data_IF_042602076810
#
_entry.id   IF_042602076810
#
_cell.length_a   1.000
_cell.length_b   1.000
_cell.length_c   1.000
_cell.angle_alpha   90.00
_cell.angle_beta   90.00
_cell.angle_gamma   90.00
#
_symmetry.space_group_name_H-M   'P 1'
#
loop_
_entity.id
_entity.type
_entity.pdbx_description
1 polymer ?
#
# COMPACT_ATOMS: atom_id res chain seq x y z
N UNK A 1 12.13 -9.95 30.50
CA UNK A 1 12.94 -10.77 30.37
C UNK A 1 13.26 -11.87 28.83
N UNK A 2 14.38 -11.84 28.13
CA UNK A 2 13.99 -13.08 27.50
C UNK A 2 13.92 -12.74 25.69
N UNK A 3 12.97 -11.70 25.93
CA UNK A 3 12.29 -11.50 24.60
C UNK A 3 13.56 -10.46 23.97
N UNK A 4 13.98 -10.77 22.91
CA UNK A 4 14.55 -10.28 22.09
C UNK A 4 14.27 -9.60 20.00
N UNK A 5 14.60 -8.55 19.72
CA UNK A 5 14.43 -8.12 18.88
C UNK A 5 15.70 -7.90 17.80
N UNK A 6 16.11 -8.37 16.96
CA UNK A 6 16.70 -8.39 15.53
C UNK A 6 16.01 -7.68 14.86
N UNK A 7 16.31 -6.37 14.59
CA UNK A 7 16.00 -5.49 13.55
C UNK A 7 16.84 -5.66 11.78
N UNK A 8 16.14 -5.84 10.63
CA UNK A 8 16.49 -5.39 9.45
C UNK A 8 17.75 -4.37 9.96
N UNK A 9 18.40 -3.98 8.59
CA UNK A 9 18.89 -2.97 7.83
C UNK A 9 17.73 -1.39 7.96
N UNK A 10 18.08 -0.48 8.96
CA UNK A 10 17.49 1.13 8.78
C UNK A 10 17.35 1.21 7.27
N UNK A 11 16.02 1.49 6.97
CA UNK A 11 16.13 2.16 5.15
C UNK A 11 16.21 3.68 5.67
N UNK A 12 16.67 4.19 6.86
CA UNK A 12 16.58 5.90 6.87
C UNK A 12 17.90 6.48 6.59
N UNK A 13 18.39 6.43 5.24
CA UNK A 13 19.63 6.50 5.08
C UNK A 13 19.75 7.86 5.33
N UNK A 14 20.79 8.64 6.30
CA UNK A 14 21.16 10.01 6.81
C UNK A 14 19.88 10.81 7.15
N UNK A 15 18.92 10.64 7.30
CA UNK A 15 17.21 11.47 8.11
C UNK A 15 17.44 12.62 7.20
N UNK A 16 17.84 12.54 6.58
CA UNK A 16 17.21 13.76 5.35
C UNK A 16 15.67 14.23 5.50
N UNK A 17 14.82 14.82 5.09
CA UNK A 17 13.69 14.69 5.27
C UNK A 17 13.48 15.21 3.62
N UNK A 18 14.64 16.18 2.79
CA UNK A 18 14.69 16.69 1.78
C UNK A 18 14.68 15.22 0.71
N UNK A 19 16.23 14.76 1.19
CA UNK A 19 16.80 13.62 0.42
C UNK A 19 15.97 12.23 0.38
N UNK A 20 15.29 11.89 1.52
CA UNK A 20 14.62 11.10 2.17
C UNK A 20 13.38 10.92 2.49
N UNK A 21 12.27 11.82 2.02
CA UNK A 21 11.34 12.21 2.44
C UNK A 21 10.50 11.48 3.22
N UNK A 22 10.54 9.99 2.31
CA UNK A 22 9.33 9.07 3.34
C UNK A 22 10.26 8.23 4.17
N UNK A 23 11.73 7.35 3.75
CA UNK A 23 12.26 6.56 4.79
C UNK A 23 12.74 7.26 6.11
N UNK A 24 13.08 8.57 6.22
CA UNK A 24 13.13 9.42 6.86
C UNK A 24 11.88 9.16 8.24
N UNK A 25 10.83 9.12 7.65
CA UNK A 25 9.85 9.43 8.56
C UNK A 25 9.24 7.94 8.79
N UNK A 26 8.88 6.88 7.60
CA UNK A 26 8.03 6.07 7.73
C UNK A 26 8.72 4.76 7.51
N UNK A 27 9.83 4.67 7.82
CA UNK A 27 10.85 3.02 7.96
C UNK A 27 9.66 2.29 9.24
N UNK A 28 9.31 1.52 9.10
CA UNK A 28 8.89 0.41 10.05
C UNK A 28 9.80 -1.33 10.11
N UNK A 29 10.86 -0.63 11.10
CA UNK A 29 11.90 -1.65 11.70
C UNK A 29 11.23 -3.02 11.61
N UNK A 30 11.33 -3.98 10.77
CA UNK A 30 11.10 -5.13 10.75
C UNK A 30 11.93 -5.89 11.30
N UNK A 31 11.58 -6.95 12.50
CA UNK A 31 12.55 -7.77 13.11
C UNK A 31 12.38 -9.12 13.48
N UNK A 32 13.19 -10.09 13.65
CA UNK A 32 12.89 -11.15 14.20
C UNK A 32 12.58 -11.11 15.55
N UNK A 33 11.53 -11.49 15.79
CA UNK A 33 11.27 -11.49 17.08
C UNK A 33 11.27 -13.28 18.09
N UNK A 34 12.62 -13.02 18.92
CA UNK A 34 13.10 -14.16 19.94
C UNK A 34 12.39 -13.98 20.94
N UNK A 35 11.95 -15.19 21.11
CA UNK A 35 11.50 -15.54 22.82
C UNK A 35 12.39 -16.96 23.14
N UNK A 36 13.46 -17.00 24.07
CA UNK A 36 14.57 -17.08 24.80
C UNK A 36 13.99 -17.27 26.55
N UNK A 37 12.97 -18.63 26.50
CA UNK A 37 12.68 -18.61 28.19
C UNK A 37 12.03 -17.82 28.46
N UNK A 38 10.87 -16.97 27.67
CA UNK A 38 10.14 -15.80 28.05
C UNK A 38 8.94 -16.63 29.21
N UNK A 39 9.37 -16.34 30.54
CA UNK A 39 7.54 -16.22 31.01
C UNK A 39 6.84 -15.30 30.83
N UNK A 40 5.61 -15.88 30.43
CA UNK A 40 4.72 -16.11 30.32
C UNK A 40 3.48 -15.49 31.25
N UNK A 41 3.09 -14.87 31.93
CA UNK A 41 2.41 -14.52 32.99
C UNK A 41 0.55 -15.18 32.92
N UNK A 42 -0.26 -15.45 33.57
CA UNK A 42 -1.20 -15.65 32.86
C UNK A 42 -2.41 -14.99 32.63
N UNK A 43 -2.11 -13.85 33.60
CA UNK A 43 -2.75 -12.65 33.07
C UNK A 43 -3.11 -12.14 31.63
N UNK A 44 -1.73 -12.68 30.76
CA UNK A 44 -1.89 -12.20 29.40
C UNK A 44 -2.02 -13.82 28.13
N UNK A 45 -2.32 -14.67 29.02
CA UNK A 45 -2.35 -15.76 27.80
C UNK A 45 -4.03 -15.69 27.41
N UNK A 46 -4.41 -15.82 26.52
CA UNK A 46 -5.86 -16.11 26.02
C UNK A 46 -6.10 -17.42 25.39
N UNK A 47 -5.06 -17.81 24.88
CA UNK A 47 -5.55 -19.37 24.52
C UNK A 47 -3.95 -20.31 25.11
N UNK A 48 -5.00 -21.07 25.66
CA UNK A 48 -3.25 -22.36 26.20
C UNK A 48 -4.24 -24.06 25.53
N UNK A 49 -2.91 -24.71 25.13
CA UNK A 49 -3.32 -25.65 24.42
C UNK A 49 -4.68 -26.42 23.76
N UNK A 50 -5.40 -25.57 23.13
CA UNK A 50 -6.78 -25.61 22.51
C UNK A 50 -6.71 -25.15 21.20
N UNK A 51 -6.35 -26.40 20.13
CA UNK A 51 -6.43 -26.29 18.90
C UNK A 51 -7.45 -25.50 18.23
N UNK A 52 -8.79 -26.17 18.50
CA UNK A 52 -9.54 -25.86 17.97
C UNK A 52 -10.49 -24.19 18.13
N UNK A 53 -9.83 -24.03 19.70
CA UNK A 53 -9.97 -22.43 19.69
C UNK A 53 -8.81 -21.37 19.22
N UNK A 54 -7.96 -22.16 18.77
CA UNK A 54 -6.89 -20.96 18.51
C UNK A 54 -7.33 -20.81 16.64
N UNK A 55 -7.73 -22.16 16.32
CA UNK A 55 -7.93 -21.94 14.61
C UNK A 55 -9.23 -21.35 14.27
N UNK A 56 -10.18 -21.05 14.93
CA UNK A 56 -11.41 -20.40 14.97
C UNK A 56 -11.54 -18.87 15.30
N UNK A 57 -10.43 -18.56 16.20
CA UNK A 57 -10.14 -17.38 17.06
C UNK A 57 -10.52 -16.29 15.73
N UNK A 58 -9.80 -15.86 14.46
CA UNK A 58 -9.91 -14.87 13.64
C UNK A 58 -11.48 -14.61 12.83
N UNK A 59 -12.11 -16.29 13.15
CA UNK A 59 -13.44 -16.29 12.39
C UNK A 59 -14.63 -15.84 13.91
N UNK A 60 -14.65 -16.20 14.86
CA UNK A 60 -15.20 -16.29 15.84
C UNK A 60 -14.88 -14.84 16.64
N UNK A 61 -14.14 -14.10 16.66
CA UNK A 61 -14.21 -12.53 16.93
C UNK A 61 -14.42 -11.68 16.28
N UNK A 62 -14.87 -11.82 15.05
CA UNK A 62 -15.10 -11.27 14.00
C UNK A 62 -14.04 -9.65 13.44
N UNK A 63 -12.80 -10.43 14.35
CA UNK A 63 -12.12 -9.38 14.22
C UNK A 63 -11.30 -8.81 12.83
N UNK A 64 -11.71 -9.64 11.43
CA UNK A 64 -11.13 -9.56 10.20
C UNK A 64 -11.90 -8.52 9.36
N UNK A 65 -12.70 -8.85 9.39
CA UNK A 65 -13.60 -7.34 8.85
C UNK A 65 -12.92 -5.80 9.06
N UNK A 66 -12.54 -5.62 10.37
CA UNK A 66 -12.24 -4.51 11.21
C UNK A 66 -10.79 -4.62 10.76
N UNK A 67 -9.81 -5.14 10.66
CA UNK A 67 -8.67 -5.34 9.93
C UNK A 67 -8.98 -4.88 8.61
N UNK A 68 -9.61 -5.71 7.58
CA UNK A 68 -9.71 -5.42 6.72
C UNK A 68 -10.13 -4.29 6.43
N UNK A 69 -10.80 -3.31 6.86
CA UNK A 69 -11.19 -1.88 6.85
C UNK A 69 -9.98 -1.03 7.29
N UNK A 70 -9.35 -1.13 8.15
CA UNK A 70 -7.62 -0.77 8.04
C UNK A 70 -7.02 -0.61 7.05
N UNK A 71 -6.76 -1.68 6.61
CA UNK A 71 -5.81 -2.28 5.32
C UNK A 71 -6.24 -1.37 4.38
N UNK A 72 -7.32 -1.45 3.86
CA UNK A 72 -8.26 -0.80 2.71
C UNK A 72 -8.13 0.47 2.69
N UNK A 73 -8.57 1.21 3.57
CA UNK A 73 -8.53 2.81 3.99
C UNK A 73 -6.94 3.29 3.77
N UNK A 74 -5.96 2.00 4.60
CA UNK A 74 -4.49 2.99 3.95
C UNK A 74 -3.96 2.52 2.71
N UNK A 75 -4.26 1.28 1.84
CA UNK A 75 -4.54 1.21 0.89
C UNK A 75 -5.07 2.14 0.11
N UNK A 76 -6.43 2.75 -0.09
CA UNK A 76 -7.04 3.70 -0.66
C UNK A 76 -5.79 5.51 -0.53
N UNK A 77 -5.41 5.77 0.78
CA UNK A 77 -4.86 6.38 0.97
C UNK A 77 -3.33 6.73 0.01
N UNK A 78 -3.14 5.88 0.10
CA UNK A 78 -1.48 5.21 -0.63
C UNK A 78 -1.46 5.43 -2.32
N UNK A 79 -2.79 4.89 -2.50
CA UNK A 79 -3.32 4.87 -4.17
C UNK A 79 -3.52 6.18 -4.31
N UNK A 80 -4.56 7.06 -3.57
CA UNK A 80 -4.39 8.47 -3.87
C UNK A 80 -3.21 9.63 -3.93
N UNK A 81 -2.33 8.85 -3.27
CA UNK A 81 -0.76 9.90 -2.70
C UNK A 81 -0.49 9.63 -3.84
N UNK A 82 -0.27 7.83 -4.82
CA UNK A 82 0.58 7.83 -6.34
C UNK A 82 0.37 8.57 -7.04
N UNK A 83 -0.88 8.62 -7.17
CA UNK A 83 -1.86 9.41 -7.99
C UNK A 83 -1.77 10.69 -8.03
N UNK A 84 -1.89 11.40 -6.99
CA UNK A 84 -1.26 13.40 -7.09
C UNK A 84 0.20 13.27 -7.14
N UNK A 85 1.00 12.24 -6.73
CA UNK A 85 2.48 12.29 -6.96
C UNK A 85 2.29 12.24 -8.89
N UNK A 86 1.90 11.16 -9.29
CA UNK A 86 1.94 11.03 -10.77
C UNK A 86 1.53 12.35 -11.19
N UNK A 87 0.50 13.00 -11.01
CA UNK A 87 -0.21 14.17 -11.86
C UNK A 87 0.66 15.41 -11.83
N UNK A 88 1.35 15.78 -10.68
CA UNK A 88 2.59 16.71 -10.20
C UNK A 88 3.71 16.35 -11.01
N UNK A 89 4.46 15.27 -11.47
CA UNK A 89 5.21 14.69 -12.10
C UNK A 89 4.97 15.19 -13.65
N UNK A 90 4.07 15.07 -13.71
CA UNK A 90 3.41 15.25 -15.53
C UNK A 90 3.60 16.44 -15.80
N UNK A 91 2.93 17.00 -14.92
CA UNK A 91 3.14 19.01 -15.11
C UNK A 91 4.25 18.99 -15.12
N UNK A 92 5.32 18.51 -14.16
CA UNK A 92 6.66 19.47 -13.77
C UNK A 92 7.40 19.23 -15.28
N UNK A 93 7.35 17.97 -15.95
CA UNK A 93 7.50 17.22 -17.48
C UNK A 93 7.18 18.27 -18.39
N UNK A 94 5.98 18.65 -18.63
CA UNK A 94 5.15 18.97 -19.53
C UNK A 94 4.44 17.95 -20.49
N UNK A 95 4.36 16.81 -19.71
CA UNK A 95 3.71 15.40 -20.82
C UNK A 95 2.53 14.80 -20.24
N UNK A 96 1.94 16.14 -19.02
CA UNK A 96 0.23 15.67 -19.37
C UNK A 96 -0.54 15.59 -20.16
N UNK A 97 -0.54 16.42 -21.36
CA UNK A 97 -1.16 15.55 -22.49
C UNK A 97 -0.57 14.97 -23.13
N UNK A 98 0.21 14.07 -23.56
CA UNK A 98 0.58 13.13 -24.05
C UNK A 98 0.07 12.03 -23.86
N UNK A 99 -0.97 11.46 -24.65
CA UNK A 99 -1.80 10.50 -24.78
C UNK A 99 -1.37 9.34 -23.81
N UNK A 100 -0.19 8.67 -24.33
CA UNK A 100 0.65 7.69 -23.40
C UNK A 100 0.30 7.34 -21.93
N UNK A 101 1.16 8.75 -21.33
CA UNK A 101 1.24 9.19 -20.25
C UNK A 101 -0.40 9.04 -19.77
N UNK A 102 -1.39 9.69 -19.97
CA UNK A 102 -2.48 10.10 -20.12
C UNK A 102 -3.34 8.52 -19.68
N UNK A 103 -2.84 7.57 -20.76
CA UNK A 103 -3.14 5.95 -19.96
C UNK A 103 -2.58 5.54 -19.35
N UNK A 104 -1.08 5.89 -18.91
CA UNK A 104 -0.83 5.15 -17.75
C UNK A 104 -1.10 5.92 -16.43
N UNK A 105 -1.34 6.86 -16.26
CA UNK A 105 -2.12 7.86 -15.15
C UNK A 105 -3.77 6.77 -14.70
N UNK A 106 -4.55 6.59 -16.16
CA UNK A 106 -5.96 6.35 -15.91
C UNK A 106 -5.75 5.10 -15.12
N UNK A 107 -4.34 4.41 -15.15
CA UNK A 107 -4.58 3.19 -14.89
C UNK A 107 -4.17 3.78 -12.70
N UNK A 108 -3.80 4.64 -12.52
CA UNK A 108 -4.14 4.99 -11.01
C UNK A 108 -4.88 5.36 -10.66
N UNK A 109 -5.89 6.22 -11.52
CA UNK A 109 -6.97 6.11 -11.03
C UNK A 109 -8.07 5.42 -10.86
N UNK A 110 -8.14 4.04 -11.63
CA UNK A 110 -8.84 3.51 -11.38
C UNK A 110 -8.49 2.51 -10.22
N UNK A 111 -7.38 2.44 -9.38
CA UNK A 111 -7.01 1.53 -8.19
C UNK A 111 -7.28 2.29 -7.09
N UNK A 112 -6.99 3.78 -7.45
CA UNK A 112 -7.37 4.68 -6.45
C UNK A 112 -9.47 4.29 -5.87
N UNK A 113 -9.83 4.59 -7.04
CA UNK A 113 -11.95 4.87 -7.35
C UNK A 113 -12.34 3.50 -7.20
N UNK A 114 -11.55 2.62 -7.39
CA UNK A 114 -12.40 0.85 -6.75
C UNK A 114 -11.90 0.77 -5.55
N UNK A 115 -10.86 1.28 -5.09
CA UNK A 115 -10.28 1.11 -3.40
C UNK A 115 -11.57 2.08 -2.45
N UNK A 116 -11.61 3.36 -2.72
CA UNK A 116 -12.88 4.00 -2.21
C UNK A 116 -14.41 3.34 -2.46
N UNK A 117 -14.55 3.52 -3.57
CA UNK A 117 -15.76 2.61 -3.78
C UNK A 117 -16.18 1.51 -3.02
N UNK A 118 -14.98 0.45 -3.09
CA UNK A 118 -15.18 -0.82 -2.09
C UNK A 118 -15.26 -0.35 -0.60
N UNK A 119 -14.43 1.10 0.05
CA UNK A 119 -14.42 1.05 1.04
C UNK A 119 -16.26 1.76 1.44
N UNK A 120 -16.46 2.84 0.66
CA UNK A 120 -17.96 3.37 1.02
C UNK A 120 -18.75 2.00 1.08
N UNK A 121 -18.74 1.06 -0.03
CA UNK A 121 -19.82 0.15 0.25
C UNK A 121 -19.63 -1.13 1.40
N UNK A 122 -18.13 -1.29 2.00
CA UNK A 122 -18.61 -1.74 3.28
C UNK A 122 -18.81 -1.43 4.32
N UNK A 123 -19.02 -0.04 4.44
CA UNK A 123 -19.66 1.10 5.40
C UNK A 123 -21.29 1.12 5.42
N UNK A 124 -21.49 1.31 3.70
CA UNK A 124 -22.86 1.14 3.70
C UNK A 124 -23.90 0.21 3.72
N UNK A 125 -23.07 -0.94 3.50
CA UNK A 125 -23.88 -2.29 4.13
C UNK A 125 -23.47 -3.18 5.16
N UNK A 126 -22.72 -1.88 6.19
CA UNK A 126 -22.37 -2.53 7.41
C UNK A 126 -23.50 -3.12 9.02
N UNK A 127 -23.42 -4.30 8.94
CA UNK A 127 -24.28 -5.08 10.11
C UNK A 127 -23.82 -5.30 11.57
N UNK A 128 -24.97 -5.38 12.58
CA UNK A 128 -24.71 -5.42 13.83
C UNK A 128 -23.93 -6.83 13.69
N UNK A 129 -22.97 -7.58 14.64
CA UNK A 129 -22.24 -8.60 14.69
C UNK A 129 -23.59 -9.16 16.66
N UNK A 130 -23.60 -10.05 16.59
CA UNK A 130 -23.76 -10.97 17.87
C UNK A 130 -23.83 -10.43 19.04
N UNK A 131 -22.27 -9.30 18.96
CA UNK A 131 -22.10 -8.73 20.43
C UNK A 131 -23.14 -7.25 20.24
N UNK A 132 -23.40 -6.75 19.21
CA UNK A 132 -23.96 -5.68 19.11
C UNK A 132 -22.51 -4.77 18.66
N UNK A 133 -21.82 -5.08 17.82
CA UNK A 133 -20.99 -4.34 17.33
C UNK A 133 -21.03 -3.79 16.02
N UNK A 134 -21.20 -2.94 15.15
CA UNK A 134 -21.17 -2.62 13.68
C UNK A 134 -19.76 -3.17 13.11
N UNK A 135 -20.08 -4.25 12.22
CA UNK A 135 -19.09 -4.77 11.46
C UNK A 135 -19.52 -4.55 10.28
N UNK A 136 -17.85 -4.00 9.27
CA UNK A 136 -18.18 -3.52 8.02
C UNK A 136 -18.26 -4.56 6.92
N UNK A 137 -18.83 -4.73 5.58
CA UNK A 137 -18.92 -5.92 4.96
C UNK A 137 -17.77 -6.31 4.53
N UNK A 138 -17.56 -7.50 4.83
CA UNK A 138 -15.99 -8.03 4.32
C UNK A 138 -16.02 -8.35 2.70
N UNK A 139 -17.04 -8.47 1.66
CA UNK A 139 -16.45 -8.84 0.69
C UNK A 139 -16.38 -7.76 -0.16
N UNK A 140 -16.27 -6.63 -0.11
CA UNK A 140 -16.25 -5.47 -0.61
C UNK A 140 -14.63 -5.33 0.04
N UNK A 141 -14.28 -5.30 1.58
CA UNK A 141 -13.15 -5.37 1.55
C UNK A 141 -12.20 -6.22 1.05
N UNK A 142 -12.71 -7.38 1.27
CA UNK A 142 -11.64 -8.65 0.66
C UNK A 142 -11.66 -8.12 -0.66
N UNK A 143 -12.48 -7.95 -1.75
CA UNK A 143 -12.11 -7.33 -3.38
C UNK A 143 -10.87 -6.29 -3.42
N UNK A 144 -11.04 -5.31 -2.34
CA UNK A 144 -10.18 -4.37 -2.73
C UNK A 144 -8.59 -4.21 -1.94
N UNK A 145 -8.66 -5.12 -1.07
CA UNK A 145 -7.50 -5.85 -0.55
C UNK A 145 -6.68 -6.54 -1.61
N UNK A 146 -7.66 -7.32 -2.53
CA UNK A 146 -6.77 -8.44 -3.26
C UNK A 146 -6.54 -7.91 -4.29
N UNK A 147 -7.48 -6.89 -5.29
CA UNK A 147 -7.08 -5.59 -5.87
C UNK A 147 -5.84 -5.47 -6.04
N UNK A 148 -5.54 -4.38 -4.91
CA UNK A 148 -4.61 -3.53 -4.52
C UNK A 148 -3.24 -4.25 -4.50
N UNK A 149 -2.97 -5.48 -3.55
CA UNK A 149 -2.34 -6.61 -4.02
C UNK A 149 -1.53 -6.90 -5.27
N UNK A 150 -2.14 -6.84 -6.07
CA UNK A 150 -1.85 -7.27 -7.36
C UNK A 150 -1.05 -5.76 -8.19
N UNK A 151 -1.84 -4.66 -7.80
CA UNK A 151 -1.43 -3.59 -8.77
C UNK A 151 -0.54 -2.66 -7.96
N UNK A 152 -0.10 -2.37 -6.49
CA UNK A 152 0.49 -1.59 -6.22
C UNK A 152 2.13 -1.95 -6.74
N UNK A 153 2.37 -3.15 -7.52
CA UNK A 153 3.62 -3.05 -7.88
C UNK A 153 3.56 -2.47 -9.43
N UNK A 154 2.32 -2.37 -10.35
CA UNK A 154 2.02 -1.85 -10.96
C UNK A 154 1.78 -0.01 -11.06
N UNK A 155 1.49 0.28 -10.00
CA UNK A 155 1.04 1.46 -9.81
C UNK A 155 2.36 2.42 -9.54
N UNK A 156 4.16 1.69 -8.96
CA UNK A 156 5.41 2.47 -8.68
C UNK A 156 5.95 1.92 -10.01
N UNK A 157 5.98 0.93 -11.08
CA UNK A 157 6.06 1.40 -12.16
C UNK A 157 5.60 1.85 -13.29
N UNK A 158 4.48 2.00 -12.90
CA UNK A 158 3.60 3.44 -13.82
C UNK A 158 4.35 4.95 -13.05
N UNK A 159 5.04 4.94 -11.92
CA UNK A 159 5.76 6.41 -11.35
C UNK A 159 7.24 6.29 -11.93
N UNK A 160 7.84 4.81 -12.44
CA UNK A 160 9.20 5.13 -12.95
C UNK A 160 9.16 5.20 -14.35
N UNK A 161 8.06 4.58 -14.93
CA UNK A 161 7.69 4.79 -16.58
C UNK A 161 7.63 6.28 -16.66
N UNK A 162 6.86 7.17 -16.12
CA UNK A 162 6.34 8.94 -16.40
C UNK A 162 7.75 9.61 -15.55
N UNK A 163 8.28 9.23 -14.51
CA UNK A 163 9.47 9.85 -14.00
C UNK A 163 10.58 9.54 -14.56
N UNK A 164 10.88 8.40 -15.67
CA UNK A 164 12.40 7.69 -15.82
C UNK A 164 12.99 8.70 -15.33
N UNK A 165 14.25 8.52 -16.37
CA UNK A 165 15.70 9.19 -15.91
C UNK A 165 15.19 10.49 -15.00
N UNK A 166 14.26 11.40 -14.96
CA UNK A 166 14.46 12.22 -13.90
C UNK A 166 14.31 11.83 -12.46
N UNK A 167 13.32 10.70 -11.97
CA UNK A 167 13.85 9.71 -10.91
C UNK A 167 15.67 9.39 -10.42
N UNK A 168 16.24 9.39 -11.22
CA UNK A 168 17.49 9.13 -10.88
C UNK A 168 18.55 10.41 -11.45
N UNK A 169 18.38 11.65 -11.92
CA UNK A 169 19.06 12.61 -12.25
C UNK A 169 18.23 13.87 -10.79
N UNK A 170 18.77 13.26 -10.13
CA UNK A 170 17.84 14.41 -8.43
C UNK A 170 19.27 14.13 -7.83
N UNK A 171 19.40 15.70 -7.58
CA UNK A 171 20.57 16.58 -6.95
C UNK A 171 19.76 16.28 -5.31
N UNK A 172 21.44 16.60 -4.30
CA UNK A 172 21.13 16.05 -2.93
C UNK A 172 20.74 17.28 -2.44
N UNK A 173 20.36 17.89 -1.66
CA UNK A 173 19.64 19.11 -0.71
C UNK A 173 21.14 19.66 -0.91
N UNK A 174 21.86 19.03 -0.44
CA UNK A 174 23.72 20.05 -0.01
C UNK A 174 24.32 20.36 -1.46
N UNK A 175 23.93 19.95 -2.28
CA UNK A 175 24.46 20.26 -3.83
C UNK A 175 23.79 21.72 -4.25
N UNK A 176 23.17 21.99 -3.53
CA UNK A 176 22.27 23.50 -3.52
C UNK A 176 22.92 24.90 -3.40
N UNK A 177 23.85 24.11 -2.21
CA UNK A 177 24.80 24.87 -1.72
C UNK A 177 26.15 24.71 -1.54
N UNK A 178 26.23 23.97 -2.68
CA UNK A 178 27.54 23.71 -3.26
C UNK A 178 28.02 24.62 -4.49
N UNK A 179 29.63 24.61 -4.88
CA UNK A 179 29.63 25.87 -6.58
C UNK A 179 29.00 25.33 -7.62
N UNK A 180 28.34 24.07 -7.68
CA UNK A 180 27.30 23.58 -8.65
C UNK A 180 25.22 24.16 -8.94
N UNK A 181 25.18 24.84 -7.55
CA UNK A 181 24.08 25.51 -7.10
C UNK A 181 23.38 26.13 -7.92
N UNK A 182 24.02 27.07 -7.88
CA UNK A 182 23.67 28.29 -9.57
C UNK A 182 23.26 27.68 -10.61
N UNK A 183 24.15 26.72 -11.42
CA UNK A 183 23.97 25.48 -12.26
C UNK A 183 22.80 25.36 -11.66
N UNK A 184 22.14 24.52 -10.89
CA UNK A 184 21.75 23.42 -10.72
C UNK A 184 19.87 24.36 -10.77
N UNK A 185 19.86 25.66 -10.20
CA UNK A 185 19.14 26.69 -10.07
C UNK A 185 18.48 27.17 -11.47
N UNK A 186 19.49 27.05 -12.17
CA UNK A 186 19.12 26.87 -14.00
C UNK A 186 18.53 26.16 -14.67
N UNK A 187 19.65 25.17 -14.45
CA UNK A 187 19.26 23.88 -15.31
C UNK A 187 17.81 23.16 -15.08
N UNK A 188 17.59 23.40 -13.73
CA UNK A 188 16.38 22.11 -13.05
C UNK A 188 15.08 22.64 -12.42
N UNK A 189 15.16 24.25 -13.08
CA UNK A 189 13.78 25.30 -13.06
C UNK A 189 12.79 24.65 -14.09
N UNK A 190 11.71 25.11 -13.97
CA UNK A 190 10.77 24.28 -14.75
C UNK A 190 9.94 25.74 -15.22
N UNK A 191 9.01 26.17 -16.32
CA UNK A 191 8.15 26.78 -16.29
C UNK A 191 6.59 27.31 -14.90
N UNK A 192 6.71 25.67 -14.33
CA UNK A 192 6.24 26.19 -13.03
C UNK A 192 6.35 25.56 -11.54
N UNK A 193 7.78 25.16 -11.50
CA UNK A 193 8.77 24.94 -10.52
C UNK A 193 10.14 25.57 -10.24
N UNK A 194 10.56 26.32 -8.90
CA UNK A 194 11.60 26.27 -9.17
C UNK A 194 12.68 24.67 -8.92
N UNK A 195 13.98 24.90 -8.77
CA UNK A 195 14.93 23.75 -9.56
C UNK A 195 14.78 23.29 -7.69
N UNK A 196 14.76 23.60 -6.98
CA UNK A 196 14.43 23.34 -5.35
C UNK A 196 13.11 22.17 -4.50
N UNK A 197 11.67 23.18 -5.95
CA UNK A 197 10.95 22.41 -5.85
C UNK A 197 10.68 21.05 -6.66
N UNK A 198 11.22 21.42 -8.17
CA UNK A 198 11.40 19.94 -8.97
C UNK A 198 11.65 19.13 -8.10
N UNK A 199 13.36 19.42 -7.20
CA UNK A 199 14.20 18.25 -7.03
C UNK A 199 13.03 17.62 -5.74
N UNK A 200 12.88 18.02 -4.78
CA UNK A 200 11.51 17.89 -3.59
C UNK A 200 10.29 16.80 -4.61
N UNK A 201 10.05 17.03 -5.02
CA UNK A 201 9.01 16.29 -5.99
C UNK A 201 9.73 15.15 -6.80
N UNK A 202 10.82 15.40 -7.26
CA UNK A 202 11.15 13.94 -7.74
C UNK A 202 12.26 13.04 -6.75
N UNK A 203 12.54 14.01 -5.49
CA UNK A 203 13.22 12.93 -4.23
C UNK A 203 11.93 12.32 -3.81
N UNK A 204 10.87 12.67 -3.85
CA UNK A 204 9.52 11.70 -3.41
C UNK A 204 9.10 11.00 -4.22
N UNK A 205 9.38 10.78 -5.36
CA UNK A 205 8.85 10.17 -6.66
C UNK A 205 10.08 8.59 -6.50
N UNK A 206 11.32 9.54 -6.13
CA UNK A 206 12.43 8.35 -6.17
C UNK A 206 12.28 7.34 -5.27
N UNK A 207 11.92 8.31 -3.82
CA UNK A 207 12.00 7.09 -2.21
C UNK A 207 10.64 6.28 -2.58
N UNK A 208 10.08 6.66 -3.07
CA UNK A 208 8.44 5.89 -3.13
C UNK A 208 8.92 4.66 -4.55
N UNK A 209 9.58 4.61 -5.06
CA UNK A 209 9.88 3.89 -6.33
C UNK A 209 11.04 3.69 -6.63
N UNK A 210 11.60 3.62 -6.11
CA UNK A 210 13.68 3.45 -6.41
C UNK A 210 13.90 2.66 -5.56
N UNK A 211 13.89 3.55 -4.44
CA UNK A 211 15.11 3.81 -3.23
C UNK A 211 14.74 2.21 -2.41
N UNK A 212 15.88 1.86 -1.51
CA UNK A 212 15.54 0.61 -0.64
C UNK A 212 14.16 0.09 0.37
N UNK A 213 13.73 1.91 0.37
CA UNK A 213 12.16 1.72 1.13
C UNK A 213 11.27 1.34 0.61
N UNK A 214 11.28 2.46 -1.15
CA UNK A 214 10.57 2.00 -2.12
C UNK A 214 10.28 0.63 -2.04
N UNK A 215 11.44 -0.02 -2.28
CA UNK A 215 11.19 -1.80 -3.06
C UNK A 215 10.54 -2.78 -1.64
N UNK A 216 11.06 -2.17 -0.72
CA UNK A 216 10.79 -2.70 0.37
C UNK A 216 9.02 -2.88 1.07
N UNK A 217 8.24 -1.43 0.34
CA UNK A 217 7.17 -1.11 0.23
C UNK A 217 6.37 -2.39 -0.82
N UNK A 218 6.79 -2.17 -2.14
CA UNK A 218 6.36 -3.32 -2.81
C UNK A 218 5.93 -4.63 -2.63
N UNK A 219 7.68 -5.19 -1.71
CA UNK A 219 7.37 -6.32 -1.22
C UNK A 219 6.63 -6.57 -0.40
N UNK A 220 6.51 -5.87 0.84
CA UNK A 220 5.30 -5.33 1.87
C UNK A 220 3.92 -5.52 1.06
N UNK A 221 3.66 -4.60 0.24
CA UNK A 221 2.40 -5.00 -0.33
C UNK A 221 2.11 -6.32 -1.17
N UNK A 222 3.04 -6.99 -1.74
CA UNK A 222 2.64 -8.04 -2.38
C UNK A 222 2.12 -9.34 -1.36
N UNK A 223 2.59 -9.39 -0.72
CA UNK A 223 2.79 -10.22 0.52
C UNK A 223 2.52 -9.85 2.11
N UNK A 224 1.47 -8.65 1.92
CA UNK A 224 0.84 -8.10 3.12
C UNK A 224 -0.13 -9.05 3.49
N UNK A 225 -0.91 -9.78 2.87
CA UNK A 225 -1.95 -10.86 3.24
C UNK A 225 -1.13 -12.32 2.58
N UNK A 226 0.09 -12.31 3.02
CA UNK A 226 0.64 -13.80 2.73
C UNK A 226 0.60 -14.18 1.66
N UNK A 227 0.16 -15.33 1.28
CA UNK A 227 1.00 -16.09 -0.14
C UNK A 227 -0.27 -15.82 -1.31
N UNK A 228 -0.41 -15.31 -2.50
CA UNK A 228 -1.24 -14.66 -2.78
C UNK A 228 -2.27 -15.69 -3.76
N UNK A 229 -1.86 -17.28 -3.91
CA UNK A 229 -2.28 -18.15 -4.15
C UNK A 229 -3.16 -18.93 -2.93
N UNK A 230 -2.67 -19.16 -1.79
CA UNK A 230 -3.51 -19.17 -0.70
C UNK A 230 -4.65 -18.36 -0.69
N UNK A 231 -4.43 -17.10 -0.46
CA UNK A 231 -5.18 -16.01 -0.35
C UNK A 231 -6.05 -15.99 -1.20
N UNK A 232 -6.23 -16.53 -2.43
CA UNK A 232 -7.45 -16.27 -3.59
C UNK A 232 -7.93 -18.29 -3.48
N UNK A 233 -6.78 -18.99 -2.84
CA UNK A 233 -7.81 -20.00 -2.96
C UNK A 233 -8.84 -20.16 -1.60
N UNK A 234 -8.50 -19.66 -0.48
CA UNK A 234 -9.54 -18.90 0.60
C UNK A 234 -10.52 -18.31 0.36
N UNK A 235 -10.30 -16.97 -0.49
CA UNK A 235 -11.90 -16.02 -0.81
C UNK A 235 -12.37 -16.67 -2.19
N UNK A 236 -12.01 -17.55 -2.61
CA UNK A 236 -12.93 -18.65 -3.49
C UNK A 236 -13.58 -19.34 -2.82
N UNK A 237 -13.59 -20.32 -1.53
CA UNK A 237 -14.14 -20.92 -0.80
C UNK A 237 -15.02 -20.58 -0.23
N UNK A 238 -14.58 -19.49 0.34
CA UNK A 238 -15.29 -18.81 1.59
C UNK A 238 -16.79 -17.81 1.00
N UNK A 239 -16.40 -17.83 -0.08
CA UNK A 239 -17.44 -16.59 -0.35
C UNK A 239 -18.60 -17.37 -0.92
N UNK A 240 -19.95 -16.86 -0.98
CA UNK A 240 -21.17 -17.23 -0.83
C UNK A 240 -21.41 -17.49 -2.33
N UNK A 241 -21.75 -18.67 -2.90
CA UNK A 241 -21.63 -18.76 -4.16
C UNK A 241 -23.04 -19.16 -4.95
N UNK A 242 -24.05 -19.87 -3.81
CA UNK A 242 -25.11 -20.32 -4.37
C UNK A 242 -26.10 -19.51 -5.04
N UNK A 243 -25.98 -17.44 -4.91
CA UNK A 243 -26.90 -16.84 -5.69
C UNK A 243 -26.35 -16.68 -6.86
N UNK A 244 -25.18 -16.61 -7.03
CA UNK A 244 -24.76 -16.72 -8.67
C UNK A 244 -24.62 -17.78 -9.60
N UNK A 245 -24.62 -19.21 -8.85
CA UNK A 245 -24.47 -20.18 -9.27
C UNK A 245 -26.25 -20.49 -9.85
N UNK A 246 -27.49 -20.37 -9.14
CA UNK A 246 -28.94 -20.56 -9.35
C UNK A 246 -28.72 -19.14 -10.64
N UNK A 247 -28.14 -17.66 -10.38
CA UNK A 247 -28.83 -17.21 -11.31
C UNK A 247 -27.97 -17.77 -13.20
N UNK A 248 -26.98 -18.13 -13.17
CA UNK A 248 -26.51 -18.97 -14.50
C UNK A 248 -26.92 -20.13 -14.80
N UNK A 249 -27.54 -20.97 -13.56
CA UNK A 249 -28.57 -22.15 -13.79
C UNK A 249 -29.97 -21.87 -14.31
N UNK A 250 -30.44 -20.68 -14.28
CA UNK A 250 -31.70 -20.66 -15.06
C UNK A 250 -31.53 -19.37 -16.36
N UNK A 251 -30.01 -19.51 -16.34
CA UNK A 251 -29.99 -19.48 -18.10
C UNK A 251 -29.64 -20.69 -18.90
N UNK A 252 -29.15 -21.42 -18.32
CA UNK A 252 -28.53 -22.39 -18.61
C UNK A 252 -29.92 -23.46 -18.74
N UNK A 253 -30.74 -23.30 -17.88
CA UNK A 253 -32.24 -24.05 -17.83
C UNK A 253 -33.38 -23.60 -18.88
N UNK A 254 -33.11 -22.60 -19.54
CA UNK A 254 -33.89 -22.12 -20.47
C UNK A 254 -33.47 -22.73 -21.54
N UNK A 255 -32.78 -23.33 -22.22
CA UNK A 255 -32.27 -24.16 -23.71
C UNK A 255 -32.99 -25.24 -23.43
#
# INVERSE_FOLDING_TARGET
>A
PGLKFLCREALSVGKSAFDHPLSSKFDEGDALVIFDDVFVPWDKVFICNNVEIANSAFSNTRAGPHINHQIVTKNMAKAEFVLGLAALMTEALSTNETPYIQALASELITVYEVSKACLEASISNAKMNEWGVMEPDSAPLSAAKSSFTSAYPRLIEILQLIGSSSLIAVPSDADFDSDIGGLLEEYLSTDTLDAKQRTKLFRMGWDISVSSFGGRQVLYERFFSGDPHRTAALSFSSYDKELVKKRALEIIDRG
#
